data_IF_629874700864
#
_entry.id   IF_629874700864
#
_cell.length_a   1.000
_cell.length_b   1.000
_cell.length_c   1.000
_cell.angle_alpha   90.00
_cell.angle_beta   90.00
_cell.angle_gamma   90.00
#
_symmetry.space_group_name_H-M   'P 1'
#
loop_
_entity.id
_entity.type
_entity.pdbx_description
1 polymer ?
#
# COMPACT_ATOMS: atom_id res chain seq x y z
N UNK A 1 -8.49 12.48 -8.25
CA UNK A 1 -7.79 11.23 -7.22
C UNK A 1 -6.52 11.32 -6.53
N UNK A 2 -6.44 10.57 -5.43
CA UNK A 2 -4.86 10.90 -4.74
C UNK A 2 -4.64 9.73 -3.82
N UNK A 3 -3.12 9.90 -3.59
CA UNK A 3 -2.39 8.32 -3.26
C UNK A 3 -2.66 8.71 -1.26
N UNK A 4 -3.12 7.77 -0.70
CA UNK A 4 -3.16 7.17 0.73
C UNK A 4 -1.55 6.83 0.67
N UNK A 5 -0.59 7.37 1.23
CA UNK A 5 0.59 6.86 1.40
C UNK A 5 0.79 7.98 2.68
N UNK A 6 1.83 6.87 3.61
CA UNK A 6 2.14 6.93 5.03
C UNK A 6 2.52 8.39 5.12
N UNK A 7 3.42 9.34 4.27
CA UNK A 7 3.26 11.11 4.13
C UNK A 7 2.32 11.50 3.98
N UNK A 8 0.70 11.33 3.23
CA UNK A 8 -0.34 11.70 3.45
C UNK A 8 -0.53 11.81 4.41
N UNK A 9 -0.72 11.23 5.35
CA UNK A 9 -0.93 10.55 6.92
C UNK A 9 -0.77 12.07 7.85
N UNK A 10 0.70 11.57 7.61
CA UNK A 10 1.70 12.41 8.52
C UNK A 10 1.69 14.21 8.19
N UNK A 11 1.59 14.06 7.05
CA UNK A 11 1.14 15.46 6.58
C UNK A 11 -0.35 15.74 7.34
N UNK A 12 -1.27 15.34 6.91
CA UNK A 12 -2.66 15.34 7.67
C UNK A 12 -2.77 15.64 9.06
N UNK A 13 -1.77 14.84 9.91
CA UNK A 13 -1.56 14.26 11.10
C UNK A 13 -0.97 15.48 11.74
N UNK A 14 -0.25 16.37 11.30
CA UNK A 14 0.50 17.70 11.69
C UNK A 14 -0.23 18.55 11.40
N UNK A 15 -1.61 18.74 11.12
CA UNK A 15 -2.56 19.71 10.69
C UNK A 15 -3.33 19.78 12.21
N UNK A 16 -4.51 21.21 12.54
CA UNK A 16 -5.10 20.73 13.69
C UNK A 16 -6.32 20.33 13.49
N UNK A 17 -7.15 19.73 14.00
CA UNK A 17 -8.63 18.77 13.61
C UNK A 17 -9.31 19.76 12.24
N UNK A 18 -9.21 21.11 12.67
CA UNK A 18 -10.39 21.56 11.77
C UNK A 18 -9.59 21.70 10.51
N UNK A 19 -8.26 22.03 10.41
CA UNK A 19 -7.65 22.30 9.18
C UNK A 19 -7.56 20.46 8.40
N UNK A 20 -7.14 19.51 9.01
CA UNK A 20 -7.44 18.24 8.35
C UNK A 20 -9.05 18.08 7.86
N UNK A 21 -10.23 18.07 8.45
CA UNK A 21 -11.26 18.37 7.77
C UNK A 21 -11.82 19.56 6.49
N UNK A 22 -11.13 20.61 6.52
CA UNK A 22 -11.33 21.70 5.72
C UNK A 22 -10.67 20.55 4.11
N UNK A 23 -9.24 20.37 4.79
CA UNK A 23 -8.83 20.03 3.42
C UNK A 23 -9.29 18.26 2.55
N UNK A 24 -9.41 17.61 3.52
CA UNK A 24 -9.88 16.72 2.88
C UNK A 24 -11.93 16.45 2.60
N UNK A 25 -12.54 17.21 3.10
CA UNK A 25 -13.95 17.91 2.54
C UNK A 25 -13.36 18.76 1.15
N UNK A 26 -12.03 19.64 0.99
CA UNK A 26 -12.16 20.25 -0.25
C UNK A 26 -11.58 19.02 -1.29
N UNK A 27 -10.97 17.93 -1.05
CA UNK A 27 -10.70 16.61 -1.59
C UNK A 27 -11.98 15.55 -2.01
N UNK A 28 -12.79 15.24 -1.24
CA UNK A 28 -13.58 14.35 -1.11
C UNK A 28 -15.19 14.64 -1.31
N UNK A 29 -15.29 15.60 -0.74
CA UNK A 29 -16.42 16.22 -0.39
C UNK A 29 -17.64 16.58 -1.57
N UNK A 30 -18.80 16.90 -1.36
CA UNK A 30 -19.51 17.69 -2.50
C UNK A 30 -19.63 18.97 -2.59
N UNK A 31 -19.05 19.60 -1.97
CA UNK A 31 -18.16 20.94 -1.99
C UNK A 31 -16.79 21.26 -2.32
N UNK A 32 -16.59 20.31 -3.23
CA UNK A 32 -14.90 20.20 -3.28
C UNK A 32 -14.67 19.89 -4.55
N UNK A 33 -13.74 19.07 -4.90
CA UNK A 33 -12.87 18.57 -6.13
C UNK A 33 -14.00 17.01 -6.09
N UNK A 34 -14.23 16.38 -5.39
CA UNK A 34 -14.76 15.00 -5.52
C UNK A 34 -14.32 14.31 -5.96
N UNK A 35 -13.27 13.99 -5.68
CA UNK A 35 -12.36 12.70 -5.76
C UNK A 35 -13.00 11.52 -6.08
N UNK A 36 -13.19 10.72 -6.71
CA UNK A 36 -13.65 9.48 -6.89
C UNK A 36 -12.78 8.37 -6.76
N UNK A 37 -11.34 8.48 -6.96
CA UNK A 37 -10.17 7.45 -7.00
C UNK A 37 -9.25 7.93 -6.21
N UNK A 38 -8.83 6.28 -5.13
CA UNK A 38 -7.77 6.72 -4.44
C UNK A 38 -7.08 5.31 -4.65
N UNK A 39 -5.46 5.79 -4.07
CA UNK A 39 -4.48 5.03 -3.99
C UNK A 39 -4.21 4.51 -2.94
N UNK A 40 -3.41 2.75 -3.03
CA UNK A 40 -3.25 2.64 -1.58
C UNK A 40 -1.87 2.14 -1.50
N UNK A 41 -0.98 2.22 -1.07
CA UNK A 41 0.49 1.28 -0.85
C UNK A 41 0.13 0.31 -0.30
N UNK A 42 0.41 -1.12 -0.62
CA UNK A 42 0.25 -2.36 0.26
C UNK A 42 1.63 -2.10 1.15
N UNK A 43 1.62 -1.99 2.34
CA UNK A 43 3.03 -1.66 3.01
C UNK A 43 3.86 -0.64 2.72
N UNK A 44 4.99 -0.02 2.70
CA UNK A 44 5.53 1.20 2.59
C UNK A 44 6.23 1.23 1.37
N UNK A 45 6.23 2.48 0.76
CA UNK A 45 7.00 3.13 -0.18
C UNK A 45 8.26 3.66 -0.32
N UNK A 46 8.01 4.85 -0.54
CA UNK A 46 8.96 5.94 -1.18
C UNK A 46 8.86 7.06 -0.29
N UNK A 47 7.41 7.08 -0.01
CA UNK A 47 6.87 8.04 0.95
C UNK A 47 6.55 8.05 2.24
N UNK A 48 7.17 6.28 2.53
CA UNK A 48 7.22 6.95 3.87
C UNK A 48 8.41 6.34 4.75
N UNK A 49 8.75 6.93 6.28
CA UNK A 49 10.00 7.12 6.95
C UNK A 49 11.15 5.71 6.69
N UNK A 50 10.55 4.74 6.75
CA UNK A 50 11.56 3.39 6.29
C UNK A 50 10.91 2.19 5.85
N UNK A 51 11.44 1.55 5.59
CA UNK A 51 10.92 0.37 4.53
C UNK A 51 10.10 -0.43 5.94
N UNK A 52 9.03 -1.20 5.55
CA UNK A 52 8.46 -1.89 6.59
C UNK A 52 7.58 -3.15 5.41
N UNK A 53 7.17 -4.60 5.75
CA UNK A 53 6.18 -5.24 5.26
C UNK A 53 5.13 -5.66 6.09
N UNK A 54 4.39 -6.60 5.40
CA UNK A 54 3.61 -6.74 6.92
C UNK A 54 4.07 -8.36 7.19
N UNK A 55 4.67 -8.86 6.63
CA UNK A 55 5.35 -10.24 6.65
C UNK A 55 7.12 -10.20 7.01
N UNK A 56 7.26 -9.76 7.89
CA UNK A 56 8.86 -9.11 7.92
C UNK A 56 9.35 -10.07 8.65
N UNK A 57 8.77 -11.36 9.45
CA UNK A 57 9.75 -12.57 10.11
C UNK A 57 10.00 -13.71 8.82
N UNK A 58 11.34 -13.65 8.84
CA UNK A 58 11.62 -14.82 7.48
C UNK A 58 11.26 -15.97 7.86
N UNK A 59 10.91 -16.56 6.38
CA UNK A 59 10.55 -18.01 7.00
C UNK A 59 9.31 -18.52 7.43
N UNK A 60 8.49 -17.09 7.76
CA UNK A 60 6.93 -17.30 7.35
C UNK A 60 6.16 -17.99 6.45
N UNK A 61 6.36 -18.89 5.65
CA UNK A 61 5.58 -19.43 4.98
C UNK A 61 3.79 -19.27 5.18
N UNK A 62 3.73 -19.68 6.44
CA UNK A 62 1.89 -19.71 7.11
C UNK A 62 1.69 -18.67 6.90
N UNK A 63 2.33 -17.29 7.11
CA UNK A 63 1.57 -16.08 7.47
C UNK A 63 1.09 -15.62 8.59
N UNK A 64 1.94 -16.65 10.05
CA UNK A 64 0.81 -16.45 10.74
C UNK A 64 1.63 -14.94 12.03
N UNK A 65 2.17 -14.56 11.31
CA UNK A 65 2.73 -13.38 11.96
C UNK A 65 2.43 -12.03 10.94
N UNK A 66 1.65 -12.35 9.77
CA UNK A 66 1.21 -11.26 9.10
C UNK A 66 0.47 -10.32 9.82
N UNK A 67 0.72 -9.23 10.16
CA UNK A 67 0.02 -8.57 10.61
C UNK A 67 0.27 -6.35 10.17
N UNK A 68 -1.38 -5.54 9.65
CA UNK A 68 -1.24 -4.30 9.28
C UNK A 68 -0.20 -3.43 10.38
N UNK A 69 0.72 -2.85 9.68
CA UNK A 69 1.83 -1.90 10.25
C UNK A 69 1.08 -0.81 11.25
N UNK A 70 1.35 -0.26 12.09
CA UNK A 70 0.83 1.11 12.65
C UNK A 70 1.01 1.86 11.36
N UNK A 71 1.71 1.94 10.86
CA UNK A 71 1.83 2.80 10.04
C UNK A 71 0.38 3.23 9.14
N UNK A 72 -0.67 1.89 8.96
CA UNK A 72 -1.70 1.91 8.47
C UNK A 72 -3.24 2.33 9.30
N UNK A 73 -2.76 1.94 10.50
CA UNK A 73 -3.80 2.85 11.84
C UNK A 73 -3.37 4.01 11.90
N UNK A 74 -2.47 3.97 11.48
CA UNK A 74 -2.14 5.94 12.09
C UNK A 74 -2.68 7.12 10.97
N UNK A 75 -1.92 6.29 9.74
CA UNK A 75 -1.80 7.17 8.43
C UNK A 75 -2.30 6.99 7.37
N UNK A 76 -3.44 6.04 7.51
CA UNK A 76 -4.03 5.18 5.87
C UNK A 76 -5.51 5.04 6.43
N UNK A 77 -5.92 4.20 7.42
CA UNK A 77 -7.16 3.76 7.73
C UNK A 77 -7.93 4.85 7.50
N UNK A 78 -7.91 5.71 8.84
CA UNK A 78 -8.24 6.92 9.19
C UNK A 78 -8.91 7.69 8.04
N UNK A 79 -7.97 8.14 7.19
CA UNK A 79 -8.18 9.05 6.26
C UNK A 79 -8.87 8.57 4.74
N UNK A 80 -8.63 7.20 4.58
CA UNK A 80 -9.45 6.49 3.86
C UNK A 80 -10.88 6.71 3.91
N UNK A 81 -11.04 5.86 5.77
CA UNK A 81 -12.42 6.22 5.97
C UNK A 81 -13.51 6.89 6.00
N UNK A 82 -12.54 8.40 5.62
CA UNK A 82 -13.30 9.93 6.22
C UNK A 82 -13.63 10.31 4.69
N UNK A 83 -12.58 9.98 3.89
CA UNK A 83 -12.77 9.75 2.32
C UNK A 83 -14.05 8.96 1.90
N UNK A 84 -14.03 8.07 2.25
CA UNK A 84 -15.09 6.79 2.01
C UNK A 84 -16.75 7.62 2.33
N UNK A 85 -16.82 8.16 3.65
CA UNK A 85 -17.65 8.74 4.43
C UNK A 85 -18.42 10.26 3.49
N UNK A 86 -17.39 10.71 3.17
CA UNK A 86 -17.77 12.15 2.26
C UNK A 86 -18.03 11.63 0.92
N UNK A 87 -17.51 10.45 0.41
CA UNK A 87 -18.04 9.91 -1.18
C UNK A 87 -19.37 8.62 -1.12
N UNK A 88 -20.11 9.00 -0.10
CA UNK A 88 -20.93 7.74 -0.37
C UNK A 88 -22.46 8.43 -0.97
N UNK A 89 -22.61 9.99 -0.68
CA UNK A 89 -23.57 10.36 -2.30
C UNK A 89 -23.21 10.78 -2.77
N UNK A 90 -21.76 10.99 -3.38
CA UNK A 90 -21.16 11.35 -4.72
C UNK A 90 -20.96 10.25 -5.57
N UNK A 91 -22.06 9.14 -5.42
CA UNK A 91 -21.49 7.73 -6.06
C UNK A 91 -20.21 7.26 -6.08
N UNK A 92 -19.67 7.33 -5.20
CA UNK A 92 -18.54 6.60 -4.28
C UNK A 92 -17.14 6.45 -4.16
N UNK A 93 -16.01 6.86 -4.13
CA UNK A 93 -14.66 6.30 -3.94
C UNK A 93 -14.23 4.89 -3.95
N UNK A 94 -13.74 5.16 -5.16
CA UNK A 94 -12.70 3.62 -5.87
C UNK A 94 -11.17 3.85 -5.30
N UNK A 95 -11.04 2.21 -4.61
CA UNK A 95 -9.69 2.16 -3.84
C UNK A 95 -9.29 1.42 -5.26
N UNK A 96 -7.62 1.78 -4.89
CA UNK A 96 -6.67 0.81 -5.97
C UNK A 96 -5.23 0.11 -5.08
N UNK A 97 -5.12 -1.02 -5.37
CA UNK A 97 -3.85 -0.97 -4.01
C UNK A 97 -2.79 -1.43 -4.71
N UNK A 98 -1.41 -1.12 -4.65
CA UNK A 98 -0.17 -1.80 -5.13
C UNK A 98 0.76 -1.51 -4.35
N UNK A 99 1.86 -3.53 -4.18
CA UNK A 99 2.81 -3.38 -3.68
C UNK A 99 4.29 -2.71 -4.06
N UNK A 100 5.19 -2.16 -3.59
CA UNK A 100 6.12 -1.43 -3.95
C UNK A 100 7.06 -2.69 -4.23
N UNK A 101 7.06 -3.40 -2.95
CA UNK A 101 8.05 -4.79 -2.96
C UNK A 101 7.62 -5.75 -2.16
N UNK A 102 7.96 -6.94 -2.15
CA UNK A 102 7.81 -7.82 -0.98
C UNK A 102 8.84 -7.97 -0.27
N UNK A 103 8.34 -8.91 1.30
CA UNK A 103 9.37 -8.55 2.39
C UNK A 103 10.89 -8.74 2.28
N UNK A 104 11.22 -8.40 2.71
CA UNK A 104 13.27 -8.56 2.60
C UNK A 104 13.91 -10.26 2.30
N UNK A 105 12.86 -10.92 3.37
CA UNK A 105 13.72 -12.09 3.09
C UNK A 105 13.23 -12.90 1.72
N UNK A 106 12.18 -12.38 1.21
CA UNK A 106 11.66 -13.30 -0.38
C UNK A 106 12.29 -12.82 -1.28
N UNK A 107 12.88 -11.72 -1.23
CA UNK A 107 13.84 -10.97 -2.03
C UNK A 107 15.62 -11.70 -2.43
N UNK A 108 15.61 -11.81 -3.23
CA UNK A 108 16.73 -12.43 -3.56
C UNK A 108 18.14 -11.49 -2.90
N UNK A 109 18.24 -10.53 -2.39
CA UNK A 109 18.86 -9.22 -2.19
C UNK A 109 18.82 -9.33 -0.47
N UNK A 110 17.91 -9.82 0.07
CA UNK A 110 17.52 -9.87 1.39
C UNK A 110 16.77 -8.08 1.89
N UNK A 111 17.09 -7.49 0.56
CA UNK A 111 16.39 -6.01 1.31
C UNK A 111 15.06 -5.39 0.30
N UNK A 112 14.30 -4.97 1.07
CA UNK A 112 12.91 -4.06 0.09
C UNK A 112 13.21 -3.52 -0.80
N UNK A 113 14.31 -2.51 -0.31
CA UNK A 113 14.90 -1.51 -1.15
C UNK A 113 16.55 -2.45 -2.44
N UNK A 114 16.67 -1.46 -3.17
CA UNK A 114 17.36 -1.77 -4.50
C UNK A 114 16.81 -2.69 -5.14
N UNK A 115 17.65 -3.36 -6.82
CA UNK A 115 16.89 -3.97 -7.69
C UNK A 115 17.58 -5.60 -7.40
N UNK A 116 16.45 -5.64 -7.40
CA UNK A 116 16.16 -7.57 -7.42
C UNK A 116 15.23 -8.05 -7.98
N UNK A 117 15.13 -9.21 -7.64
CA UNK A 117 13.54 -10.16 -8.02
C UNK A 117 13.19 -10.74 -6.96
N UNK A 118 12.21 -11.47 -6.51
CA UNK A 118 11.40 -13.04 -5.97
C UNK A 118 13.20 -13.78 -6.00
N UNK A 119 13.49 -14.55 -4.48
CA UNK A 119 14.45 -15.38 -4.64
C UNK A 119 13.81 -16.78 -5.41
N UNK A 120 14.46 -17.76 -5.68
CA UNK A 120 14.10 -18.35 -7.01
C UNK A 120 13.55 -19.63 -6.18
N UNK A 121 12.71 -19.74 -5.52
CA UNK A 121 11.64 -20.65 -4.77
C UNK A 121 10.82 -20.55 -5.57
N UNK A 122 9.88 -21.56 -6.34
CA UNK A 122 8.54 -21.78 -6.73
C UNK A 122 7.32 -21.38 -5.30
N UNK A 123 7.62 -21.45 -4.23
CA UNK A 123 6.67 -21.08 -3.54
C UNK A 123 6.44 -19.85 -3.06
N UNK A 124 7.40 -18.82 -3.16
CA UNK A 124 7.78 -17.61 -3.13
C UNK A 124 6.22 -16.85 -4.21
N UNK A 125 6.01 -17.23 -5.12
CA UNK A 125 5.13 -16.32 -5.71
C UNK A 125 3.52 -16.64 -4.90
N UNK A 126 3.62 -18.31 -4.97
CA UNK A 126 2.41 -18.41 -3.99
C UNK A 126 2.02 -17.31 -2.73
N UNK A 127 3.08 -17.21 -1.91
CA UNK A 127 3.02 -16.72 -1.04
C UNK A 127 2.87 -14.97 -0.92
N UNK A 128 3.15 -14.27 -1.64
CA UNK A 128 3.00 -13.02 -2.48
C UNK A 128 1.72 -13.13 -2.73
N UNK A 129 1.67 -14.19 -3.49
CA UNK A 129 -0.43 -13.74 -3.94
C UNK A 129 -0.95 -13.81 -2.71
N UNK A 130 -0.89 -14.90 -1.45
CA UNK A 130 -1.12 -14.91 -0.50
C UNK A 130 -1.30 -13.80 0.90
N UNK A 131 0.00 -12.75 0.77
CA UNK A 131 0.29 -11.86 1.83
C UNK A 131 -0.57 -10.59 0.91
N UNK A 132 -0.65 -10.78 -0.06
CA UNK A 132 -1.96 -9.69 -1.18
C UNK A 132 -3.01 -10.05 -0.61
N UNK A 133 -3.69 -11.46 -0.54
CA UNK A 133 -5.11 -11.54 -0.20
C UNK A 133 -5.29 -11.38 1.16
N UNK A 134 -4.00 -11.60 2.48
CA UNK A 134 -4.44 -11.15 3.47
C UNK A 134 -4.53 -9.83 4.10
N UNK A 135 -4.11 -8.87 2.78
CA UNK A 135 -3.75 -7.52 3.03
C UNK A 135 -5.46 -6.91 2.75
N UNK A 136 -5.84 -7.59 1.93
CA UNK A 136 -7.38 -7.20 1.44
C UNK A 136 -8.27 -7.95 2.41
N UNK A 137 -8.29 -9.05 3.37
CA UNK A 137 -8.96 -9.74 4.35
C UNK A 137 -8.78 -8.65 5.66
N UNK A 138 -7.76 -7.67 5.82
CA UNK A 138 -7.46 -7.12 6.70
C UNK A 138 -7.89 -6.06 6.77
N UNK A 139 -8.33 -5.19 5.20
CA UNK A 139 -8.37 -3.58 5.27
C UNK A 139 -10.05 -3.88 5.66
N UNK A 140 -10.44 -4.93 4.55
CA UNK A 140 -12.16 -5.42 4.80
C UNK A 140 -12.06 -5.51 6.68
N UNK A 141 -12.11 -6.16 7.36
CA UNK A 141 -12.00 -6.50 8.39
C UNK A 141 -12.17 -4.83 8.91
N UNK A 142 -11.64 -3.75 8.37
CA UNK A 142 -11.95 -2.64 9.06
C UNK A 142 -12.55 -1.75 8.05
N UNK A 143 -13.78 -2.36 7.38
CA UNK A 143 -14.80 -2.23 6.74
C UNK A 143 -14.37 -1.05 5.19
N UNK A 144 -13.13 -1.47 4.61
CA UNK A 144 -11.98 -0.51 3.28
C UNK A 144 -12.71 -1.91 2.20
N UNK A 145 -13.14 -1.73 1.40
CA UNK A 145 -13.05 -2.62 0.41
C UNK A 145 -12.26 -1.82 -1.12
N UNK A 146 -11.73 -3.09 -1.76
CA UNK A 146 -11.13 -2.20 -3.10
C UNK A 146 -11.97 -2.56 -4.67
N UNK A 147 -11.18 -1.55 -5.26
CA UNK A 147 -11.93 -1.76 -6.88
C UNK A 147 -11.13 -2.92 -7.52
N UNK A 148 -9.61 -2.83 -7.37
CA UNK A 148 -8.86 -3.31 -8.36
C UNK A 148 -7.53 -3.18 -7.46
N UNK A 149 -6.39 -3.95 -8.14
CA UNK A 149 -5.16 -3.68 -7.47
C UNK A 149 -4.19 -4.16 -8.99
N UNK A 150 -3.15 -3.12 -8.62
CA UNK A 150 -1.62 -3.90 -9.19
C UNK A 150 -0.55 -5.08 -8.96
N UNK A 151 -0.56 -5.98 -9.83
CA UNK A 151 0.61 -7.16 -9.16
C UNK A 151 1.39 -6.42 -8.50
N UNK A 152 2.49 -5.03 -9.04
CA UNK A 152 3.55 -4.62 -8.83
C UNK A 152 3.64 -3.23 -9.18
N UNK A 153 4.23 -2.04 -8.11
CA UNK A 153 4.45 -0.78 -8.89
C UNK A 153 5.78 -0.85 -9.43
N UNK A 154 5.68 -0.62 -10.67
CA UNK A 154 6.71 0.08 -11.53
C UNK A 154 7.75 -1.02 -11.77
N UNK A 155 7.62 -2.43 -12.31
CA UNK A 155 8.39 -3.60 -12.17
C UNK A 155 9.47 -3.57 -12.53
N UNK A 156 9.82 -2.68 -13.42
CA UNK A 156 11.15 -2.78 -14.41
C UNK A 156 12.44 -1.86 -13.65
N UNK A 157 11.82 -0.97 -12.64
CA UNK A 157 12.72 -0.52 -11.83
C UNK A 157 13.67 -1.73 -10.91
N UNK A 158 12.91 -2.58 -10.59
CA UNK A 158 13.93 -3.60 -10.01
C UNK A 158 14.80 -3.74 -10.82
N UNK A 159 15.14 -3.21 -11.84
CA UNK A 159 16.14 -4.20 -13.05
C UNK A 159 17.26 -2.65 -12.99
N UNK A 160 17.11 -1.72 -12.66
CA UNK A 160 17.68 -0.40 -12.58
C UNK A 160 18.96 -0.37 -11.70
N UNK A 161 19.82 -0.28 -12.08
CA UNK A 161 21.19 -0.21 -11.05
C UNK A 161 21.05 0.82 -9.94
N UNK A 162 21.30 0.79 -8.76
CA UNK A 162 21.51 1.45 -8.19
C UNK A 162 19.86 2.46 -7.52
N UNK A 163 18.81 1.75 -7.92
CA UNK A 163 17.25 2.07 -7.48
C UNK A 163 17.46 1.94 -5.76
N UNK A 164 16.94 3.07 -5.12
CA UNK A 164 17.33 3.37 -3.56
C UNK A 164 16.18 3.12 -2.86
N UNK A 165 15.17 2.99 -3.54
CA UNK A 165 13.69 2.68 -2.66
C UNK A 165 13.23 1.09 -3.04
N UNK A 166 11.88 0.90 -2.37
CA UNK A 166 10.98 -0.44 -2.56
C UNK A 166 11.17 -0.29 -4.19
N UNK A 167 11.38 -1.79 -4.64
CA UNK A 167 11.02 -1.88 -5.56
C UNK A 167 11.25 -3.77 -5.49
N UNK A 168 10.66 -4.12 -6.85
CA UNK A 168 11.19 -5.89 -7.27
C UNK A 168 11.18 -5.39 -8.81
N UNK A 169 11.61 -6.43 -9.21
CA UNK A 169 11.64 -6.80 -10.91
C UNK A 169 10.63 -7.87 -11.26
N UNK A 170 9.93 -7.60 -12.03
CA UNK A 170 8.98 -8.24 -13.06
C UNK A 170 8.63 -8.22 -14.12
N UNK A 171 8.94 -8.89 -14.97
CA UNK A 171 8.64 -9.02 -16.56
C UNK A 171 7.50 -9.32 -16.99
N UNK A 172 7.02 -9.51 -18.24
CA UNK A 172 5.72 -9.50 -18.99
C UNK A 172 6.34 -11.09 -19.08
N UNK A 173 6.89 -11.87 -18.65
CA UNK A 173 6.95 -13.65 -18.62
C UNK A 173 6.97 -14.16 -17.44
N UNK A 174 7.27 -13.95 -16.89
CA UNK A 174 7.58 -14.37 -15.00
C UNK A 174 6.20 -14.94 -14.52
N UNK A 175 5.91 -16.06 -14.94
CA UNK A 175 4.34 -16.76 -14.20
C UNK A 175 4.98 -17.20 -12.75
#
# INVERSE_FOLDING_TARGET
GGGFTDSTGINLNSLSSGAQQILIKQYFGPSGTEYTLGRVPIASCDFSLSPYSYDDVAGDFSLANFALANADFQYKIPYIKQALALQQASGGLRLFAAPWSAPGWMKASGQMQGPTTLSSKPTLELRRSGSTIRFFEAYLAEGISFWAVSPQNEPTTGAIPFWPWQTMYFDAFSE
#
